data_IF_072976531909
#
_entry.id   IF_072976531909
#
_cell.length_a   1.000
_cell.length_b   1.000
_cell.length_c   1.000
_cell.angle_alpha   90.00
_cell.angle_beta   90.00
_cell.angle_gamma   90.00
#
_symmetry.space_group_name_H-M   'P 1'
#
loop_
_entity.id
_entity.type
_entity.pdbx_description
1 polymer ?
#
# COMPACT_ATOMS: atom_id res chain seq x y z
N UNK A 1 -13.38 5.25 2.11
CA UNK A 1 -12.99 5.88 3.83
C UNK A 1 -11.42 5.77 4.40
N UNK A 2 -11.38 7.53 4.75
CA UNK A 2 -9.62 6.97 5.21
C UNK A 2 -9.89 6.23 6.59
N UNK A 3 -9.06 5.33 6.38
CA UNK A 3 -8.39 4.91 7.33
C UNK A 3 -7.17 5.86 8.20
N UNK A 4 -7.91 6.80 8.07
CA UNK A 4 -6.49 7.54 8.86
C UNK A 4 -5.87 7.83 9.95
N UNK A 5 -6.24 6.49 10.97
CA UNK A 5 -5.81 6.30 12.06
C UNK A 5 -5.15 4.86 11.44
N UNK A 6 -4.89 3.96 10.86
CA UNK A 6 -4.28 2.73 10.25
C UNK A 6 -3.22 3.08 10.55
N UNK A 7 -2.83 3.98 9.57
CA UNK A 7 -1.40 3.97 8.59
C UNK A 7 -0.36 5.10 9.07
N UNK A 8 -0.08 5.75 10.04
CA UNK A 8 0.80 6.08 10.50
C UNK A 8 2.36 5.18 10.60
N UNK A 9 2.22 4.06 9.67
CA UNK A 9 3.03 3.15 9.79
C UNK A 9 3.38 2.16 10.54
N UNK A 10 2.57 2.28 12.16
CA UNK A 10 3.07 1.66 13.05
C UNK A 10 2.15 0.85 13.80
N UNK A 11 0.95 1.37 13.51
CA UNK A 11 -0.46 0.96 14.65
C UNK A 11 -1.93 0.54 13.41
N UNK A 12 -2.65 -0.59 13.83
CA UNK A 12 -3.82 -0.44 13.00
C UNK A 12 -4.78 -0.42 13.80
N UNK A 13 -5.89 0.73 12.97
CA UNK A 13 -6.76 1.01 13.55
C UNK A 13 -7.96 0.33 13.51
N UNK A 14 -8.78 0.25 14.66
CA UNK A 14 -9.66 -0.89 14.82
C UNK A 14 -11.01 -0.95 14.05
N UNK A 15 -10.33 -1.80 12.88
CA UNK A 15 -11.14 -2.23 11.76
C UNK A 15 -12.58 -2.62 12.13
N UNK A 16 -12.77 -3.52 13.14
CA UNK A 16 -14.06 -4.04 13.37
C UNK A 16 -14.98 -2.85 13.79
N UNK A 17 -14.26 -2.40 14.26
CA UNK A 17 -15.16 -0.59 14.94
C UNK A 17 -15.83 0.04 13.71
N UNK A 18 -15.25 0.48 13.00
CA UNK A 18 -15.10 1.21 11.93
C UNK A 18 -16.20 0.14 10.73
N UNK A 19 -16.07 -0.91 10.43
CA UNK A 19 -16.69 -1.53 9.94
C UNK A 19 -18.51 -1.61 10.26
N UNK A 20 -18.62 -1.73 11.63
CA UNK A 20 -19.75 -1.69 12.02
C UNK A 20 -20.16 -0.54 12.40
N UNK A 21 -19.69 0.83 11.79
CA UNK A 21 -19.76 2.14 11.53
C UNK A 21 -20.68 2.34 10.19
N UNK A 22 -19.81 1.22 9.28
CA UNK A 22 -20.53 1.22 7.65
C UNK A 22 -18.81 1.16 6.78
N UNK A 23 -18.36 0.97 7.34
CA UNK A 23 -16.99 0.97 6.57
C UNK A 23 -17.15 -0.14 5.38
N UNK A 24 -16.83 -0.19 3.92
CA UNK A 24 -16.77 -0.93 3.42
C UNK A 24 -15.58 -1.50 2.60
N UNK A 25 -14.44 -0.81 3.43
CA UNK A 25 -12.99 -1.38 2.90
C UNK A 25 -12.23 -0.23 3.44
N UNK A 26 -10.66 -0.45 3.21
CA UNK A 26 -10.00 0.51 3.97
C UNK A 26 -8.66 0.31 2.94
N UNK A 27 -7.95 1.85 2.98
CA UNK A 27 -6.85 2.03 2.35
C UNK A 27 -6.35 2.55 2.90
N UNK A 28 -4.78 2.47 2.76
CA UNK A 28 -3.36 3.45 3.01
C UNK A 28 -3.20 5.30 2.61
N UNK A 29 -4.18 5.05 1.50
CA UNK A 29 -4.48 6.43 0.95
C UNK A 29 -3.33 7.54 0.49
N UNK A 30 -2.15 6.83 -0.08
CA UNK A 30 -0.98 7.82 -0.84
C UNK A 30 0.46 7.50 0.06
N UNK A 31 0.14 7.40 1.42
CA UNK A 31 1.61 7.18 2.19
C UNK A 31 1.60 5.01 2.38
N UNK A 32 2.33 4.41 1.34
CA UNK A 32 2.45 3.15 1.52
C UNK A 32 3.02 2.79 2.99
N UNK A 33 2.05 1.40 3.53
CA UNK A 33 2.71 0.98 4.69
C UNK A 33 4.16 0.76 4.51
N UNK A 34 5.29 0.69 4.62
CA UNK A 34 6.63 0.16 4.57
C UNK A 34 6.67 -1.31 5.58
N UNK A 35 6.07 -1.09 6.53
CA UNK A 35 6.36 -2.12 7.59
C UNK A 35 5.22 -3.62 7.35
N UNK A 36 6.13 -4.97 6.82
CA UNK A 36 5.48 -5.80 6.43
C UNK A 36 4.61 -6.59 7.15
N UNK A 37 5.09 -6.70 8.48
CA UNK A 37 4.06 -7.04 9.85
C UNK A 37 2.97 -6.40 10.08
N UNK A 38 2.70 -5.15 10.18
CA UNK A 38 1.74 -4.01 9.80
C UNK A 38 0.60 -4.32 8.32
N UNK A 39 1.26 -4.59 7.41
CA UNK A 39 0.24 -5.31 6.38
C UNK A 39 -0.50 -6.71 6.44
N UNK A 40 0.52 -7.21 7.10
CA UNK A 40 0.70 -8.79 7.37
C UNK A 40 -0.91 -8.92 8.00
N UNK A 41 -0.27 -8.29 9.56
CA UNK A 41 -1.59 -8.08 10.41
C UNK A 41 -2.92 -7.41 9.72
N UNK A 42 -2.92 -6.68 9.05
CA UNK A 42 -4.31 -5.60 8.42
C UNK A 42 -4.65 -6.39 7.37
N UNK A 43 -4.00 -7.39 6.32
CA UNK A 43 -4.75 -8.33 5.94
C UNK A 43 -5.09 -9.78 6.59
N UNK A 44 -4.70 -10.05 7.37
CA UNK A 44 -5.44 -11.13 8.26
C UNK A 44 -6.67 -10.71 8.89
N UNK A 45 -6.76 -8.98 9.13
CA UNK A 45 -7.88 -8.64 9.71
C UNK A 45 -8.90 -8.27 8.74
N UNK A 46 -8.50 -7.87 7.75
CA UNK A 46 -9.66 -8.16 6.46
C UNK A 46 -10.35 -9.30 6.10
N UNK A 47 -9.51 -9.99 5.99
CA UNK A 47 -9.83 -11.22 5.74
C UNK A 47 -10.81 -11.93 7.09
N UNK A 48 -10.67 -11.73 7.88
CA UNK A 48 -11.29 -12.15 9.40
C UNK A 48 -12.98 -10.90 8.83
N UNK A 49 -13.20 -10.05 8.40
CA UNK A 49 -13.94 -9.29 8.42
C UNK A 49 -14.61 -8.94 7.25
N UNK A 50 -14.05 -9.82 6.39
CA UNK A 50 -15.06 -9.60 4.48
C UNK A 50 -14.62 -8.46 4.34
N UNK A 51 -13.39 -7.59 4.22
CA UNK A 51 -13.60 -6.42 3.56
C UNK A 51 -12.36 -6.02 2.90
N UNK A 52 -12.64 -5.79 1.82
CA UNK A 52 -11.35 -5.36 0.65
C UNK A 52 -10.08 -4.73 1.43
N UNK A 53 -8.80 -4.37 0.57
CA UNK A 53 -8.51 -3.75 1.27
C UNK A 53 -7.64 -2.77 -0.25
N UNK A 54 -7.40 -1.55 0.17
CA UNK A 54 -6.73 -1.36 -1.12
C UNK A 54 -5.31 -0.44 -0.69
N UNK A 55 -4.20 -0.32 -1.47
CA UNK A 55 -2.92 0.21 -1.37
C UNK A 55 -2.61 1.05 -2.03
N UNK A 56 -1.61 1.58 -1.82
CA UNK A 56 -0.88 2.84 -3.09
C UNK A 56 0.88 2.32 -2.83
N UNK A 57 0.76 1.68 -3.75
CA UNK A 57 2.09 0.59 -3.89
C UNK A 57 3.32 1.38 -4.76
N UNK A 58 3.90 2.22 -3.42
CA UNK A 58 5.12 2.96 -4.42
C UNK A 58 6.28 2.94 -2.89
N UNK A 59 7.64 2.39 -2.83
CA UNK A 59 8.38 2.40 -2.08
C UNK A 59 9.30 4.06 -2.49
N UNK A 60 9.00 4.62 -1.22
CA UNK A 60 9.77 6.35 -1.19
C UNK A 60 11.40 5.90 -1.55
N UNK A 61 11.68 5.12 -0.46
CA UNK A 61 13.49 4.79 -1.01
C UNK A 61 13.84 4.56 -2.62
N UNK A 62 12.91 4.33 -3.70
CA UNK A 62 13.66 3.83 -4.96
C UNK A 62 13.04 4.99 -5.59
N UNK A 63 12.56 6.09 -5.08
CA UNK A 63 12.30 7.35 -5.51
C UNK A 63 12.49 8.65 -5.38
N UNK A 64 14.16 9.14 -6.34
CA UNK A 64 14.77 9.99 -6.33
C UNK A 64 14.24 11.37 -6.65
N UNK A 65 13.30 11.22 -7.33
CA UNK A 65 12.71 12.34 -7.98
C UNK A 65 11.02 12.13 -8.36
N UNK A 66 10.62 12.87 -8.32
CA UNK A 66 9.57 12.76 -8.51
C UNK A 66 8.71 13.93 -9.94
N UNK A 67 7.92 13.22 -11.15
CA UNK A 67 7.17 14.02 -12.14
C UNK A 67 7.41 13.25 -13.25
N UNK A 68 8.41 12.32 -13.71
CA UNK A 68 8.14 11.34 -14.87
C UNK A 68 8.76 10.01 -14.32
N UNK A 69 8.58 9.02 -14.76
CA UNK A 69 9.04 7.90 -14.78
C UNK A 69 10.16 7.56 -15.84
N UNK A 70 11.08 6.77 -15.09
CA UNK A 70 12.81 6.45 -15.70
C UNK A 70 12.22 5.78 -17.22
N UNK A 71 13.00 5.98 -17.85
CA UNK A 71 12.85 5.83 -19.38
C UNK A 71 13.56 6.58 -20.03
N UNK A 72 13.02 6.20 -21.85
CA UNK A 72 13.59 6.88 -22.62
C UNK A 72 13.47 8.49 -23.11
N UNK A 73 12.36 8.87 -22.25
CA UNK A 73 11.65 10.71 -22.57
C UNK A 73 12.58 11.23 -21.39
N UNK A 74 12.75 10.54 -19.78
CA UNK A 74 13.65 11.49 -18.63
C UNK A 74 14.93 11.23 -19.61
N UNK A 75 15.44 10.33 -19.89
CA UNK A 75 17.35 9.90 -20.77
C UNK A 75 16.91 11.49 -21.89
N UNK A 76 16.27 11.74 -22.57
CA UNK A 76 16.19 12.55 -24.08
C UNK A 76 16.27 13.91 -23.28
N UNK A 77 15.23 14.17 -22.04
CA UNK A 77 15.20 15.05 -21.54
C UNK A 77 16.21 15.85 -20.76
N UNK A 78 17.04 14.61 -19.82
CA UNK A 78 18.56 14.83 -18.92
C UNK A 78 17.89 15.04 -17.70
N UNK A 79 16.48 14.44 -17.35
CA UNK A 79 16.01 14.48 -16.19
C UNK A 79 16.11 13.11 -15.41
N UNK A 80 15.76 12.78 -14.18
CA UNK A 80 15.97 11.47 -13.39
C UNK A 80 14.82 11.28 -13.13
N UNK A 81 14.37 10.00 -13.51
CA UNK A 81 13.15 9.31 -13.82
C UNK A 81 12.89 8.78 -12.07
N UNK A 82 11.38 8.71 -11.88
CA UNK A 82 11.28 7.49 -10.95
C UNK A 82 11.08 5.81 -11.50
N UNK A 83 11.64 5.40 -10.62
CA UNK A 83 11.40 3.98 -11.16
C UNK A 83 10.76 2.86 -10.65
N UNK A 84 10.06 2.20 -12.10
CA UNK A 84 9.16 1.31 -11.75
C UNK A 84 9.07 0.33 -10.91
N UNK A 85 10.95 -0.15 -10.77
CA UNK A 85 10.64 -1.08 -9.36
C UNK A 85 9.84 -0.52 -8.56
N UNK A 86 10.36 0.57 -7.81
CA UNK A 86 9.06 1.44 -6.46
C UNK A 86 8.33 0.58 -6.35
N UNK A 87 7.11 0.51 -7.53
CA UNK A 87 6.23 -0.10 -7.44
C UNK A 87 5.70 -1.48 -7.41
N UNK A 88 7.20 -1.82 -8.10
CA UNK A 88 6.29 -3.42 -8.75
C UNK A 88 7.05 -4.23 -7.67
N UNK A 89 8.00 -4.04 -6.25
CA UNK A 89 8.35 -4.68 -5.06
C UNK A 89 7.22 -4.33 -4.67
N UNK A 90 6.50 -3.22 -4.16
CA UNK A 90 5.21 -2.92 -3.26
C UNK A 90 4.32 -3.96 -3.63
N UNK A 91 4.13 -3.90 -4.77
CA UNK A 91 2.82 -4.93 -5.32
C UNK A 91 3.48 -6.37 -5.34
N UNK A 92 4.44 -6.71 -5.31
CA UNK A 92 4.81 -8.18 -5.04
C UNK A 92 5.04 -8.36 -3.82
N UNK A 93 5.17 -7.86 -2.75
CA UNK A 93 5.28 -8.25 -1.31
C UNK A 93 4.11 -8.64 -1.62
N UNK A 94 2.65 -7.20 -1.83
CA UNK A 94 1.71 -6.96 -0.91
C UNK A 94 1.06 -8.19 -1.67
N UNK A 95 1.21 -8.89 -2.62
CA UNK A 95 0.35 -9.98 -3.43
C UNK A 95 0.93 -11.32 -3.04
N UNK A 96 2.23 -11.31 -2.23
CA UNK A 96 2.73 -12.44 -1.72
C UNK A 96 1.84 -12.77 -0.15
N UNK A 97 1.81 -11.96 0.63
CA UNK A 97 1.39 -11.57 1.75
C UNK A 97 -0.26 -11.52 1.67
N UNK A 98 -1.21 -11.57 0.37
CA UNK A 98 -2.00 -11.71 -0.22
C UNK A 98 -2.50 -12.79 -0.02
N UNK A 99 -1.72 -13.45 -1.19
CA UNK A 99 -1.72 -15.32 -1.03
C UNK A 99 -1.75 -15.83 0.41
N UNK A 100 -1.08 -15.30 0.99
CA UNK A 100 -0.67 -16.18 2.55
C UNK A 100 -1.81 -16.14 3.32
N UNK A 101 -2.32 -15.06 3.36
CA UNK A 101 -3.50 -14.82 4.47
C UNK A 101 -5.07 -15.04 3.75
N UNK A 102 -4.98 -15.02 2.42
CA UNK A 102 -6.36 -14.90 1.46
C UNK A 102 -7.17 -13.40 1.87
N UNK A 103 -6.57 -12.76 1.68
CA UNK A 103 -7.16 -11.11 1.96
C UNK A 103 -7.94 -10.88 0.49
N UNK A 104 -8.42 -9.96 0.52
CA UNK A 104 -9.06 -9.30 -0.55
C UNK A 104 -8.17 -8.16 -1.11
N UNK A 105 -7.44 -7.79 -1.86
CA UNK A 105 -6.57 -6.52 -1.88
C UNK A 105 -6.34 -6.66 -3.78
#
# INVERSE_FOLDING_TARGET
>A
MKGNGCFKGKELVDMKYLKECGAVGFTDDGLPIMDSDVIYNAMLKAKELDVPLSFHEEDPSLITVAGINEGEISKKLGISGASNVAEDVMVARDCMIAIKTGAKV
#
